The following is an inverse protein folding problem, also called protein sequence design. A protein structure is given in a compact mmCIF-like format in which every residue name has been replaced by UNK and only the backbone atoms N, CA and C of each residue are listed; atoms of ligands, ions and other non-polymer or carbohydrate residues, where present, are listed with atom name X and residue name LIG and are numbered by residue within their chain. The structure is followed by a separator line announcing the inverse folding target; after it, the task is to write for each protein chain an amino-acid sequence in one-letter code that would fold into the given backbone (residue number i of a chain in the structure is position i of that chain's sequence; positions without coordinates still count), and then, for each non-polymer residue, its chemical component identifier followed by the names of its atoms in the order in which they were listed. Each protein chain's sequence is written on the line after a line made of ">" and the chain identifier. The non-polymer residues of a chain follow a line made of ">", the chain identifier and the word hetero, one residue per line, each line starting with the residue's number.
data_IF_817308441248
#
_entry.id   IF_817308441248
#
_cell.length_a   1.000
_cell.length_b   1.000
_cell.length_c   1.000
_cell.angle_alpha   90.00
_cell.angle_beta   90.00
_cell.angle_gamma   90.00
#
_symmetry.space_group_name_H-M   'P 1'
#
loop_
_entity.id
_entity.type
_entity.pdbx_description
1 polymer ?
#
# COMPACT_ATOMS: atom_id res chain seq x y z
N UNK A 1 -2.11 -14.20 -3.69
CA UNK A 1 -1.68 -12.62 -3.42
C UNK A 1 -0.21 -13.64 -3.61
N UNK A 2 0.66 -12.78 -4.49
CA UNK A 2 1.64 -12.88 -4.56
C UNK A 2 2.76 -12.74 -3.44
N UNK A 3 3.82 -13.24 -2.79
CA UNK A 3 4.30 -13.28 -1.47
C UNK A 3 5.60 -12.13 -1.77
N UNK A 4 5.88 -11.69 -1.18
CA UNK A 4 7.18 -10.79 -1.21
C UNK A 4 8.35 -10.97 -1.62
N UNK A 5 8.86 -12.41 -1.63
CA UNK A 5 9.74 -13.33 -1.94
C UNK A 5 9.84 -13.51 -3.66
N UNK A 6 8.01 -13.60 -4.38
CA UNK A 6 7.82 -14.10 -5.34
C UNK A 6 8.25 -12.72 -6.28
N UNK A 7 7.64 -11.78 -5.51
CA UNK A 7 7.39 -10.31 -5.98
C UNK A 7 8.97 -10.05 -6.14
N UNK A 8 9.60 -9.60 -5.56
CA UNK A 8 11.39 -9.51 -5.52
C UNK A 8 11.82 -9.86 -6.54
N UNK A 9 11.65 -11.54 -6.76
CA UNK A 9 12.68 -12.51 -7.58
C UNK A 9 12.28 -11.63 -9.13
N UNK A 10 10.78 -11.92 -9.21
CA UNK A 10 10.84 -10.98 -10.83
C UNK A 10 11.45 -9.19 -10.84
N UNK A 11 11.03 -8.56 -9.59
CA UNK A 11 11.63 -7.57 -9.63
C UNK A 11 13.19 -6.96 -9.74
N UNK A 12 14.05 -8.26 -9.69
CA UNK A 12 15.68 -8.54 -9.87
C UNK A 12 15.60 -8.84 -11.03
N UNK A 13 14.65 -9.61 -11.85
CA UNK A 13 14.78 -10.01 -13.17
C UNK A 13 14.27 -8.65 -14.09
N UNK A 14 13.73 -8.13 -14.07
CA UNK A 14 12.91 -6.50 -14.52
C UNK A 14 14.32 -5.75 -14.25
N UNK A 15 14.88 -5.85 -13.28
CA UNK A 15 16.45 -4.82 -13.32
C UNK A 15 17.49 -5.14 -13.94
N UNK A 16 17.40 -6.56 -13.95
CA UNK A 16 18.46 -7.26 -15.33
C UNK A 16 17.68 -6.72 -16.86
N UNK A 17 16.92 -6.99 -16.70
CA UNK A 17 16.27 -6.38 -18.49
C UNK A 17 16.34 -5.05 -18.61
N UNK A 18 16.16 -4.39 -17.69
CA UNK A 18 16.44 -2.80 -17.90
C UNK A 18 17.93 -1.98 -17.93
N UNK A 19 18.60 -2.70 -17.09
CA UNK A 19 19.94 -2.71 -16.64
C UNK A 19 21.03 -3.29 -17.95
N UNK A 20 20.81 -4.24 -18.50
CA UNK A 20 21.68 -5.20 -19.34
C UNK A 20 22.41 -5.71 -18.15
N UNK A 21 22.71 -5.42 -17.14
CA UNK A 21 23.79 -6.08 -16.12
C UNK A 21 23.07 -7.02 -15.28
N UNK A 22 23.65 -7.87 -15.42
CA UNK A 22 23.21 -9.43 -14.30
C UNK A 22 23.04 -9.07 -12.93
N UNK A 23 21.92 -9.12 -11.91
CA UNK A 23 21.40 -9.20 -10.81
C UNK A 23 22.73 -8.75 -10.07
N UNK A 24 22.31 -7.99 -8.90
CA UNK A 24 23.33 -7.50 -7.82
C UNK A 24 23.67 -8.96 -7.20
N UNK A 25 24.83 -9.73 -7.75
CA UNK A 25 25.09 -10.95 -7.28
C UNK A 25 26.30 -11.23 -6.97
N UNK A 26 26.53 -11.81 -6.09
CA UNK A 26 27.77 -12.18 -5.82
C UNK A 26 29.28 -12.09 -6.53
N UNK A 27 29.41 -12.10 -7.80
CA UNK A 27 30.65 -12.42 -8.79
C UNK A 27 30.61 -11.31 -10.01
N UNK A 28 29.36 -10.41 -10.25
CA UNK A 28 29.53 -9.59 -11.40
C UNK A 28 29.46 -8.05 -11.05
N UNK A 29 29.37 -7.39 -10.17
CA UNK A 29 30.38 -6.31 -9.78
C UNK A 29 31.13 -6.54 -8.60
N UNK A 30 32.40 -6.10 -9.06
CA UNK A 30 33.49 -7.14 -8.54
C UNK A 30 33.88 -6.21 -6.94
N UNK A 31 33.12 -5.72 -6.16
CA UNK A 31 32.56 -5.00 -4.96
C UNK A 31 31.18 -5.81 -4.37
N UNK A 32 30.78 -6.35 -5.42
CA UNK A 32 29.27 -7.59 -4.73
C UNK A 32 29.60 -8.50 -4.05
N UNK A 33 30.41 -9.01 -3.07
CA UNK A 33 31.19 -10.34 -2.74
C UNK A 33 29.94 -11.03 -1.56
N UNK A 34 29.19 -10.12 -1.17
CA UNK A 34 27.82 -10.76 0.23
C UNK A 34 26.52 -10.92 -0.97
N UNK A 35 25.89 -12.15 -0.70
CA UNK A 35 24.44 -12.32 -0.94
C UNK A 35 24.04 -11.77 -0.01
N UNK A 36 23.24 -10.88 -0.60
CA UNK A 36 22.30 -9.89 0.18
C UNK A 36 21.48 -10.01 1.20
N UNK A 37 20.94 -11.75 1.99
CA UNK A 37 20.47 -11.85 2.52
C UNK A 37 19.14 -11.48 2.78
N UNK A 38 18.50 -11.06 1.95
CA UNK A 38 17.31 -10.19 1.52
C UNK A 38 16.14 -11.61 1.07
N UNK A 39 16.41 -12.41 0.13
CA UNK A 39 15.86 -13.40 0.34
C UNK A 39 15.59 -14.34 1.31
N UNK A 40 15.91 -14.84 2.25
CA UNK A 40 16.32 -15.57 3.22
C UNK A 40 15.67 -14.51 4.36
N UNK A 41 15.49 -13.13 4.22
CA UNK A 41 14.68 -12.49 5.41
C UNK A 41 13.27 -12.05 4.83
N UNK A 42 12.95 -12.46 3.67
CA UNK A 42 12.09 -12.32 2.77
C UNK A 42 10.82 -13.94 3.05
N UNK A 43 11.88 -14.98 2.74
CA UNK A 43 11.37 -16.22 3.35
C UNK A 43 11.14 -16.22 4.82
N UNK A 44 11.76 -15.80 5.64
CA UNK A 44 11.32 -15.90 7.18
C UNK A 44 10.09 -14.83 6.98
N UNK A 45 9.92 -13.87 6.84
CA UNK A 45 8.65 -12.77 6.71
C UNK A 45 7.37 -13.36 6.36
N UNK A 46 7.49 -13.76 4.75
CA UNK A 46 6.47 -14.77 4.08
C UNK A 46 6.03 -16.16 4.88
N UNK A 47 6.61 -16.53 6.05
CA UNK A 47 6.29 -17.74 6.82
C UNK A 47 5.47 -17.68 7.48
N UNK A 48 5.60 -16.29 8.61
CA UNK A 48 4.71 -15.70 9.64
C UNK A 48 3.48 -15.45 8.47
N UNK A 49 3.17 -14.76 7.77
CA UNK A 49 2.09 -14.09 6.49
C UNK A 49 1.10 -15.40 6.39
N UNK A 50 1.75 -16.67 6.97
CA UNK A 50 0.71 -18.13 6.26
C UNK A 50 0.22 -18.59 7.72
N UNK A 51 0.74 -18.39 8.65
CA UNK A 51 -0.13 -18.80 10.19
C UNK A 51 0.34 -17.43 10.92
N UNK A 52 -1.79 -16.89 10.39
CA UNK A 52 -1.85 -15.64 11.83
C UNK A 52 -1.23 -15.75 13.13
N UNK A 53 -0.51 -14.79 13.54
CA UNK A 53 0.38 -14.28 14.66
C UNK A 53 -1.08 -14.54 15.50
N UNK A 54 -1.87 -15.49 16.10
CA UNK A 54 -2.24 -15.37 17.09
C UNK A 54 -1.89 -15.76 18.41
N UNK A 55 -0.17 -15.85 19.17
CA UNK A 55 0.18 -15.54 20.59
C UNK A 55 0.82 -14.62 20.42
N UNK A 56 1.54 -14.42 21.77
CA UNK A 56 2.59 -13.23 21.66
C UNK A 56 4.20 -13.89 21.22
N UNK A 57 4.36 -15.22 21.26
CA UNK A 57 5.45 -16.18 20.98
C UNK A 57 5.53 -15.65 19.30
N UNK A 58 4.48 -16.19 18.75
CA UNK A 58 4.47 -15.85 16.99
C UNK A 58 4.37 -14.70 16.47
N UNK A 59 3.98 -13.47 18.03
CA UNK A 59 4.30 -12.32 17.18
C UNK A 59 5.52 -11.88 17.26
N UNK A 60 6.30 -11.94 18.56
CA UNK A 60 7.25 -11.90 18.79
C UNK A 60 8.73 -12.62 17.60
N UNK A 61 8.45 -13.48 17.35
CA UNK A 61 9.36 -14.02 16.60
C UNK A 61 9.20 -13.21 14.82
N UNK A 62 7.98 -13.07 14.62
CA UNK A 62 7.78 -12.35 13.38
C UNK A 62 8.29 -10.63 13.32
N UNK A 63 7.96 -10.16 14.52
CA UNK A 63 8.49 -9.06 14.82
C UNK A 63 10.57 -8.86 14.67
N UNK A 64 11.13 -9.68 15.30
CA UNK A 64 12.37 -10.26 15.22
C UNK A 64 12.76 -10.31 13.96
N UNK A 65 12.51 -10.92 12.74
CA UNK A 65 12.34 -11.25 11.98
C UNK A 65 12.19 -9.96 10.88
N UNK A 66 11.20 -9.40 10.84
CA UNK A 66 11.11 -8.08 10.26
C UNK A 66 11.80 -6.61 10.12
N UNK A 67 12.47 -6.80 11.89
CA UNK A 67 13.26 -5.64 11.96
C UNK A 67 14.57 -6.39 11.64
N UNK A 68 15.34 -7.82 11.55
CA UNK A 68 16.34 -8.14 10.82
C UNK A 68 16.31 -8.19 8.97
N UNK A 69 15.03 -7.82 8.77
CA UNK A 69 14.34 -7.74 7.13
C UNK A 69 15.22 -5.86 6.89
N UNK A 70 14.36 -5.59 7.78
CA UNK A 70 14.55 -4.46 7.55
C UNK A 70 16.11 -3.68 7.67
N UNK A 71 17.06 -4.25 8.43
CA UNK A 71 18.64 -4.21 8.55
C UNK A 71 19.13 -4.26 7.28
N UNK A 72 18.70 -5.21 6.91
CA UNK A 72 19.30 -6.08 5.85
C UNK A 72 18.81 -5.47 4.01
N UNK A 73 17.37 -4.98 4.11
CA UNK A 73 17.46 -3.96 3.23
C UNK A 73 17.90 -2.64 2.93
N UNK A 74 18.35 -2.42 4.07
CA UNK A 74 19.24 -0.71 4.49
C UNK A 74 20.12 -1.04 3.94
N UNK A 75 21.23 -1.74 4.45
CA UNK A 75 22.52 -2.23 4.26
C UNK A 75 22.75 -2.72 2.77
N UNK A 76 21.66 -3.15 2.23
CA UNK A 76 21.71 -3.71 0.57
C UNK A 76 21.68 -2.41 -0.35
N UNK A 77 20.47 -1.78 0.26
CA UNK A 77 20.14 -0.66 -0.69
C UNK A 77 21.60 0.55 -0.78
N UNK A 78 22.13 0.58 0.82
CA UNK A 78 23.36 1.38 0.77
C UNK A 78 23.98 0.84 -0.30
N UNK A 79 24.67 -0.26 -0.49
CA UNK A 79 26.19 -0.64 -0.60
C UNK A 79 25.51 -0.85 -2.39
N UNK A 80 24.84 -0.70 -2.97
CA UNK A 80 23.91 -0.49 -4.33
C UNK A 80 24.32 0.71 -4.93
N UNK A 81 23.24 1.77 -3.82
CA UNK A 81 23.65 3.28 -3.91
C UNK A 81 25.55 3.60 -4.32
N UNK A 82 25.94 2.99 -3.37
CA UNK A 82 27.56 3.51 -3.20
C UNK A 82 28.29 2.71 -4.33
N UNK A 83 27.88 1.67 -5.21
CA UNK A 83 28.47 1.21 -6.26
C UNK A 83 27.90 1.72 -7.26
N UNK A 84 26.63 1.91 -7.41
CA UNK A 84 26.14 3.13 -8.51
C UNK A 84 27.33 4.55 -8.43
N UNK A 85 27.31 4.72 -7.40
CA UNK A 85 28.05 6.14 -7.39
C UNK A 85 29.43 5.88 -7.86
N UNK A 86 30.56 4.90 -7.72
CA UNK A 86 31.48 4.81 -8.01
C UNK A 86 31.50 4.49 -9.47
N UNK A 87 30.70 3.71 -10.19
CA UNK A 87 30.57 3.22 -11.47
C UNK A 87 30.22 4.70 -12.36
N UNK A 88 29.39 5.46 -11.68
CA UNK A 88 29.36 6.72 -12.42
C UNK A 88 30.60 7.75 -12.83
N UNK A 89 31.65 7.51 -11.66
CA UNK A 89 32.89 8.12 -12.47
C UNK A 89 33.68 7.92 -13.08
N UNK A 90 32.73 6.82 -14.25
CA UNK A 90 33.76 6.36 -15.06
C UNK A 90 32.85 5.93 -16.14
N UNK A 91 31.90 6.34 -16.58
CA UNK A 91 30.59 6.02 -17.74
C UNK A 91 29.83 7.14 -18.07
N UNK A 92 29.36 7.24 -19.48
CA UNK A 92 28.24 8.01 -20.15
C UNK A 92 27.33 7.91 -19.45
N UNK A 93 26.78 8.88 -19.20
CA UNK A 93 25.57 9.80 -18.68
C UNK A 93 23.95 9.16 -18.74
N UNK A 94 23.74 8.28 -20.02
CA UNK A 94 23.10 7.51 -20.05
C UNK A 94 22.74 6.47 -19.24
N UNK A 95 23.87 5.57 -19.12
CA UNK A 95 24.15 4.60 -18.68
C UNK A 95 23.80 4.61 -16.88
N UNK A 96 24.21 5.85 -16.46
CA UNK A 96 24.48 6.23 -14.97
C UNK A 96 22.51 6.38 -14.93
N UNK A 97 21.89 7.15 -15.83
CA UNK A 97 20.50 7.17 -15.68
C UNK A 97 20.25 5.49 -15.99
N UNK A 98 20.10 5.08 -16.05
CA UNK A 98 19.56 3.33 -16.23
C UNK A 98 19.66 2.56 -14.81
N UNK A 99 20.74 2.80 -14.61
CA UNK A 99 21.53 2.26 -13.21
C UNK A 99 20.40 2.88 -12.28
N UNK A 100 20.44 4.22 -12.18
CA UNK A 100 19.47 4.66 -10.82
C UNK A 100 18.05 4.42 -11.03
N UNK A 101 17.61 4.74 -12.31
CA UNK A 101 15.92 4.40 -12.42
C UNK A 101 16.03 2.71 -11.83
N UNK A 102 17.27 1.67 -12.80
CA UNK A 102 16.83 0.24 -11.71
C UNK A 102 16.86 0.14 -10.39
N UNK A 103 17.84 1.14 -9.47
CA UNK A 103 17.84 1.24 -7.94
C UNK A 103 16.61 1.23 -7.98
N UNK A 104 16.19 2.75 -7.84
CA UNK A 104 14.87 3.76 -7.65
C UNK A 104 13.21 2.27 -7.58
N UNK A 105 13.35 1.60 -8.37
CA UNK A 105 12.59 0.67 -8.57
C UNK A 105 12.61 -0.81 -7.74
N UNK A 106 13.81 -1.84 -7.48
CA UNK A 106 14.82 -1.88 -5.92
C UNK A 106 13.90 -1.71 -5.03
N UNK A 107 14.41 -0.15 -4.83
CA UNK A 107 13.66 0.31 -3.41
C UNK A 107 12.73 0.10 -3.24
N UNK A 108 11.63 0.74 -4.42
CA UNK A 108 10.29 0.92 -4.10
C UNK A 108 9.82 0.00 -3.93
N UNK A 109 10.14 -1.24 -4.66
CA UNK A 109 9.53 -2.37 -4.34
C UNK A 109 9.96 -3.05 -2.85
N UNK A 110 11.07 -3.16 -2.60
CA UNK A 110 11.37 -3.68 -1.09
C UNK A 110 10.74 -2.65 0.16
N UNK A 111 10.82 -1.20 -0.21
CA UNK A 111 9.94 -0.17 0.88
C UNK A 111 8.04 -1.32 0.75
N UNK A 112 7.70 -1.28 -0.25
CA UNK A 112 6.23 -2.15 -0.61
C UNK A 112 6.24 -3.17 0.12
N UNK A 113 7.63 -3.86 0.29
CA UNK A 113 7.26 -5.76 0.94
C UNK A 113 7.43 -5.11 2.51
N UNK A 114 8.23 -3.87 2.82
CA UNK A 114 8.20 -3.61 4.29
C UNK A 114 7.34 -3.25 4.95
N UNK A 115 6.49 -2.46 4.01
CA UNK A 115 5.31 -1.18 4.64
C UNK A 115 4.06 -3.07 4.79
N UNK A 116 4.02 -4.17 4.08
CA UNK A 116 3.16 -4.82 3.77
C UNK A 116 3.20 -5.89 4.97
N UNK A 117 4.19 -5.97 5.74
CA UNK A 117 4.72 -6.87 6.58
C UNK A 117 4.42 -6.31 7.95
N UNK A 118 4.59 -4.56 8.05
CA UNK A 118 4.60 -3.73 9.03
C UNK A 118 2.83 -3.78 8.89
N UNK A 119 2.23 -3.49 8.22
CA UNK A 119 0.46 -3.72 7.99
C UNK A 119 0.37 -4.60 9.36
N UNK A 120 1.01 -6.10 8.50
CA UNK A 120 0.51 -7.38 8.96
C UNK A 120 0.59 -7.64 10.47
N UNK A 121 1.87 -6.83 11.41
CA UNK A 121 2.41 -6.52 11.96
C UNK A 121 1.82 -5.65 13.25
N UNK A 122 1.21 -4.95 12.74
CA UNK A 122 0.53 -3.54 13.09
C UNK A 122 -1.08 -4.80 13.13
N UNK A 123 -1.52 -5.13 12.39
CA UNK A 123 -2.92 -5.90 12.78
C UNK A 123 -2.29 -7.18 13.73
N UNK A 124 -1.59 -7.97 13.80
CA UNK A 124 -1.13 -8.96 14.85
C UNK A 124 -1.25 -8.59 15.91
N UNK A 125 -0.96 -7.12 16.33
CA UNK A 125 -0.67 -6.58 17.70
C UNK A 125 -1.84 -5.99 18.25
N UNK A 126 -2.51 -5.35 17.05
CA UNK A 126 -4.30 -5.56 17.13
C UNK A 126 -5.12 -6.23 18.11
N UNK A 127 -5.37 -7.54 17.45
CA UNK A 127 -5.86 -8.55 17.51
C UNK A 127 -5.12 -9.22 19.08
N UNK A 128 -3.64 -9.11 19.34
CA UNK A 128 -3.41 -9.66 20.93
C UNK A 128 -4.05 -8.94 21.63
N UNK A 129 -4.25 -7.67 21.47
CA UNK A 129 -4.54 -6.72 22.23
C UNK A 129 -6.33 -6.90 23.00
N UNK A 130 -7.06 -7.26 21.15
CA UNK A 130 -8.29 -7.50 21.83
C UNK A 130 -8.60 -8.85 22.41
N UNK A 131 -9.53 -8.84 23.38
CA UNK A 131 -9.96 -10.36 23.72
C UNK A 131 -10.92 -11.13 23.11
N UNK A 132 -11.36 -10.37 21.78
CA UNK A 132 -12.48 -10.63 20.40
C UNK A 132 -11.62 -10.71 19.35
N UNK A 133 -11.08 -11.55 18.70
CA UNK A 133 -10.49 -11.37 17.55
C UNK A 133 -11.54 -10.78 16.20
N UNK A 134 -13.07 -10.62 16.65
CA UNK A 134 -13.79 -9.63 15.04
C UNK A 134 -13.50 -8.50 15.66
N UNK A 135 -13.23 -8.10 17.08
CA UNK A 135 -13.32 -7.00 17.45
C UNK A 135 -11.72 -5.70 17.14
N UNK A 136 -10.46 -7.11 17.59
CA UNK A 136 -9.53 -6.47 16.21
C UNK A 136 -9.69 -6.15 15.07
N UNK A 137 -10.32 -7.18 14.24
CA UNK A 137 -10.47 -7.08 12.93
C UNK A 137 -11.18 -6.19 12.33
N UNK A 138 -12.23 -5.66 13.38
CA UNK A 138 -13.12 -4.13 13.08
C UNK A 138 -11.66 -2.90 13.20
N UNK A 139 -11.27 -2.83 14.07
CA UNK A 139 -10.33 -1.67 14.76
C UNK A 139 -9.34 -1.67 13.31
N UNK A 140 -8.69 -3.28 12.98
CA UNK A 140 -7.76 -3.01 11.85
C UNK A 140 -8.07 -1.90 10.73
N UNK A 141 -9.51 -2.92 10.00
CA UNK A 141 -9.68 -2.30 9.10
C UNK A 141 -10.53 -1.06 9.15
N UNK A 142 -11.34 -0.36 10.32
CA UNK A 142 -11.46 1.25 11.07
C UNK A 142 -9.86 2.19 10.60
N UNK A 143 -8.77 1.49 11.00
CA UNK A 143 -7.38 2.37 10.76
C UNK A 143 -7.18 2.32 9.17
N UNK A 144 -7.70 1.26 8.49
CA UNK A 144 -7.50 1.82 6.75
C UNK A 144 -8.41 2.10 6.44
N UNK A 145 -9.17 2.42 7.21
CA UNK A 145 -10.60 3.16 6.53
C UNK A 145 -10.14 4.50 6.77
N UNK A 146 -9.55 4.90 8.28
CA UNK A 146 -9.01 6.41 8.43
C UNK A 146 -7.74 6.82 7.84
N UNK A 147 -7.02 6.06 7.24
CA UNK A 147 -6.24 6.53 6.43
C UNK A 147 -6.47 6.40 4.69
N UNK A 148 -7.72 5.81 4.40
CA UNK A 148 -8.07 6.15 2.65
C UNK A 148 -9.09 7.13 2.95
N UNK A 149 -9.73 7.51 4.07
CA UNK A 149 -10.38 9.02 4.15
C UNK A 149 -9.48 10.05 3.85
N UNK A 150 -7.93 10.17 4.71
CA UNK A 150 -7.08 11.25 4.74
C UNK A 150 -6.40 10.93 3.61
N UNK A 151 -6.65 9.66 2.55
CA UNK A 151 -5.81 9.99 1.44
C UNK A 151 -6.69 10.34 0.13
N UNK A 152 -8.19 10.01 0.51
CA UNK A 152 -8.97 10.81 -0.28
C UNK A 152 -9.02 12.37 0.10
N UNK A 153 -9.13 13.12 1.16
CA UNK A 153 -8.95 14.20 1.28
C UNK A 153 -7.84 15.15 1.08
N UNK A 154 -6.62 14.63 0.71
CA UNK A 154 -5.64 15.05 0.37
C UNK A 154 -5.27 14.91 -1.36
N UNK A 155 -5.90 14.04 -1.71
CA UNK A 155 -6.34 14.30 -3.50
C UNK A 155 -7.17 15.26 -3.63
N UNK A 156 -8.42 15.44 -3.07
CA UNK A 156 -9.63 16.59 -3.56
C UNK A 156 -9.21 17.94 -3.08
N UNK A 157 -7.56 17.96 -2.03
CA UNK A 157 -7.09 18.91 -1.77
C UNK A 157 -6.01 19.14 -3.17
N UNK A 158 -5.36 18.45 -3.74
CA UNK A 158 -4.26 18.80 -5.13
C UNK A 158 -5.52 18.76 -6.37
N UNK A 159 -6.90 18.30 -6.36
CA UNK A 159 -7.43 18.68 -7.24
C UNK A 159 -7.83 20.08 -7.72
N UNK A 160 -8.56 20.65 -5.99
CA UNK A 160 -8.83 21.96 -5.69
C UNK A 160 -7.55 22.51 -6.46
N UNK A 161 -6.54 22.43 -5.72
CA UNK A 161 -5.15 23.49 -6.13
C UNK A 161 -4.69 23.53 -7.28
N UNK A 162 -5.10 22.62 -8.31
CA UNK A 162 -5.00 23.18 -9.62
C UNK A 162 -6.46 22.04 -10.38
N UNK A 163 -7.75 22.61 -10.28
CA UNK A 163 -8.90 22.06 -11.03
C UNK A 163 -8.66 21.64 -12.31
N UNK A 164 -7.98 21.06 -13.26
CA UNK A 164 -7.70 20.58 -14.42
C UNK A 164 -8.34 19.38 -14.83
N UNK A 165 -8.80 18.61 -15.76
CA UNK A 165 -8.89 17.51 -16.60
C UNK A 165 -7.80 16.58 -16.16
N UNK A 166 -7.00 16.67 -16.29
CA UNK A 166 -5.93 15.72 -16.42
C UNK A 166 -5.25 16.02 -14.85
N UNK A 167 -5.62 16.58 -14.05
CA UNK A 167 -5.10 16.92 -12.52
C UNK A 167 -6.27 16.11 -11.55
N UNK A 168 -7.52 15.86 -12.16
CA UNK A 168 -8.56 15.15 -12.01
C UNK A 168 -8.45 13.72 -12.06
N UNK A 169 -7.84 13.61 -13.59
CA UNK A 169 -8.07 12.00 -14.23
C UNK A 169 -6.55 11.53 -13.19
N UNK A 170 -5.33 11.90 -13.00
CA UNK A 170 -4.23 11.38 -12.44
C UNK A 170 -4.11 11.44 -11.41
N UNK A 171 -5.26 11.99 -10.38
CA UNK A 171 -5.17 11.81 -8.86
C UNK A 171 -6.65 11.05 -8.23
N UNK A 172 -7.43 10.77 -9.06
CA UNK A 172 -8.99 10.41 -8.77
C UNK A 172 -8.96 8.60 -8.37
N UNK A 173 -8.08 8.33 -9.43
CA UNK A 173 -7.98 6.85 -9.95
C UNK A 173 -7.00 6.59 -8.36
N UNK A 174 -6.12 7.32 -7.82
CA UNK A 174 -5.80 6.54 -7.08
C UNK A 174 -5.96 6.69 -5.64
N UNK A 175 -6.70 7.91 -5.27
CA UNK A 175 -7.61 8.81 -3.92
C UNK A 175 -9.03 7.89 -3.57
N UNK A 176 -9.45 7.87 -4.57
CA UNK A 176 -10.61 6.76 -4.35
C UNK A 176 -10.83 5.33 -4.64
N UNK A 177 -9.70 5.04 -4.84
CA UNK A 177 -9.36 3.23 -4.80
C UNK A 177 -8.93 3.18 -3.77
N UNK A 178 -8.09 3.75 -3.20
CA UNK A 178 -7.39 3.27 -1.65
C UNK A 178 -9.03 3.62 -1.06
N UNK A 179 -9.69 4.72 -0.66
CA UNK A 179 -10.70 4.74 0.24
C UNK A 179 -11.84 3.52 -0.37
N UNK A 180 -12.33 3.20 -1.54
CA UNK A 180 -12.65 1.86 -2.01
C UNK A 180 -12.25 0.85 -1.21
N UNK A 181 -11.10 0.45 -1.36
CA UNK A 181 -10.15 -1.03 -0.50
C UNK A 181 -10.83 -0.78 0.63
N UNK A 182 -10.71 0.07 1.09
CA UNK A 182 -10.75 0.24 2.71
C UNK A 182 -12.26 0.23 3.02
N UNK A 183 -12.84 1.08 2.17
CA UNK A 183 -14.45 0.83 2.49
C UNK A 183 -14.85 -0.58 1.98
N UNK A 184 -14.50 -1.71 1.48
CA UNK A 184 -14.83 -2.89 1.36
C UNK A 184 -14.59 -3.53 1.94
N UNK A 185 -13.24 -3.91 2.55
CA UNK A 185 -12.61 -4.63 3.40
C UNK A 185 -12.98 -4.13 5.01
N UNK A 186 -13.73 -3.27 5.00
CA UNK A 186 -14.33 -2.89 6.56
C UNK A 186 -16.06 -3.68 6.61
N UNK A 187 -16.16 -3.38 4.94
CA UNK A 187 -17.89 -4.02 4.45
C UNK A 187 -17.77 -5.81 5.01
N UNK A 188 -16.73 -6.09 4.40
CA UNK A 188 -16.26 -7.44 4.55
C UNK A 188 -16.16 -8.26 5.87
N UNK A 189 -15.68 -7.66 6.65
CA UNK A 189 -15.11 -7.71 7.78
C UNK A 189 -16.57 -8.15 9.09
N UNK A 190 -17.50 -6.46 8.56
CA UNK A 190 -18.42 -6.30 9.37
C UNK A 190 -19.65 -7.27 9.09
N UNK A 191 -19.80 -7.77 7.35
CA UNK A 191 -20.98 -9.19 7.28
C UNK A 191 -20.72 -10.11 7.82
N UNK A 192 -19.51 -10.54 8.49
CA UNK A 192 -18.57 -11.35 9.13
C UNK A 192 -19.40 -11.72 10.57
N UNK A 193 -19.37 -10.32 11.37
CA UNK A 193 -19.74 -9.81 12.68
C UNK A 193 -21.16 -9.80 12.54
N UNK A 194 -21.39 -9.87 11.42
CA UNK A 194 -23.15 -10.05 11.32
C UNK A 194 -23.83 -11.29 11.05
N UNK A 195 -22.83 -12.18 11.33
CA UNK A 195 -23.14 -13.84 11.45
C UNK A 195 -22.95 -14.18 12.67
N UNK A 196 -22.55 -13.31 13.78
CA UNK A 196 -22.54 -13.15 15.13
C UNK A 196 -22.73 -12.34 15.66
N UNK A 197 -24.04 -12.13 15.60
CA UNK A 197 -24.97 -10.51 16.03
C UNK A 197 -25.27 -10.60 17.21
N UNK A 198 -24.85 -11.23 18.51
CA UNK A 198 -24.38 -11.70 19.72
C UNK A 198 -23.33 -10.51 19.92
N UNK A 199 -22.30 -10.33 19.31
CA UNK A 199 -20.92 -9.67 19.50
C UNK A 199 -20.74 -8.97 19.18
N UNK A 200 -21.79 -8.00 18.81
CA UNK A 200 -21.47 -6.64 17.97
C UNK A 200 -22.59 -5.73 18.67
N UNK A 201 -22.25 -4.68 18.61
CA UNK A 201 -22.93 -3.38 19.50
C UNK A 201 -24.01 -2.15 18.65
N UNK A 202 -24.63 -1.93 18.99
CA UNK A 202 -25.81 -1.49 18.15
C UNK A 202 -25.37 -0.05 17.39
N UNK A 203 -23.91 0.66 17.66
CA UNK A 203 -23.31 1.54 17.14
C UNK A 203 -22.55 1.05 15.89
N UNK A 204 -21.97 0.06 16.54
CA UNK A 204 -21.31 -0.93 15.26
C UNK A 204 -22.56 -1.08 14.16
N UNK A 205 -23.34 -1.61 14.47
CA UNK A 205 -24.20 -2.00 13.45
C UNK A 205 -24.99 -0.68 12.97
N UNK A 206 -25.28 0.19 13.53
CA UNK A 206 -25.50 1.48 12.55
C UNK A 206 -24.31 2.22 11.93
N UNK A 207 -22.84 1.81 11.94
CA UNK A 207 -22.27 2.08 11.19
C UNK A 207 -21.82 1.23 10.04
N UNK A 208 -22.02 0.21 9.64
CA UNK A 208 -22.53 -0.50 8.78
C UNK A 208 -23.22 -0.49 7.55
N UNK A 209 -24.48 0.06 8.29
CA UNK A 209 -25.41 0.52 7.24
C UNK A 209 -25.14 2.15 6.54
N UNK A 210 -24.26 2.81 7.41
CA UNK A 210 -23.49 3.79 6.66
C UNK A 210 -22.28 3.70 5.72
N UNK A 211 -21.75 2.78 6.06
CA UNK A 211 -20.79 1.75 5.27
C UNK A 211 -21.22 1.55 3.73
N UNK A 212 -22.32 0.95 3.64
CA UNK A 212 -22.50 0.33 2.61
C UNK A 212 -23.46 1.48 1.54
N UNK A 213 -24.32 2.65 2.17
CA UNK A 213 -24.15 3.21 1.38
C UNK A 213 -22.84 4.37 0.79
N UNK A 214 -21.97 4.19 1.62
CA UNK A 214 -20.93 5.10 0.76
C UNK A 214 -20.02 4.84 0.30
N UNK A 215 -19.89 3.28 0.38
CA UNK A 215 -19.75 2.33 -0.85
C UNK A 215 -20.64 2.45 -2.05
N UNK A 216 -21.64 2.40 -2.01
CA UNK A 216 -22.56 2.48 -3.61
C UNK A 216 -22.34 3.35 -4.13
N UNK A 217 -22.04 5.17 -3.05
CA UNK A 217 -22.13 6.51 -4.16
C UNK A 217 -20.63 6.41 -3.95
N UNK A 218 -19.39 6.18 -3.96
CA UNK A 218 -17.89 5.96 -4.55
C UNK A 218 -17.71 4.77 -5.37
N UNK A 219 -18.06 3.87 -5.21
CA UNK A 219 -18.26 2.86 -6.54
C UNK A 219 -18.31 3.14 -7.79
N UNK A 220 -18.90 3.97 -8.02
CA UNK A 220 -19.05 4.49 -9.83
C UNK A 220 -17.66 5.98 -9.72
N UNK A 221 -16.92 6.00 -8.72
CA UNK A 221 -15.97 6.89 -8.80
C UNK A 221 -14.56 5.75 -8.66
N UNK A 222 -14.32 4.74 -8.68
CA UNK A 222 -13.86 3.74 -8.44
C UNK A 222 -13.78 2.63 -9.50
N UNK A 223 -14.56 1.79 -10.16
CA UNK A 223 -14.36 1.32 -11.01
C UNK A 223 -13.20 0.58 -11.96
N UNK A 224 -12.62 -0.20 -12.05
CA UNK A 224 -11.38 -0.78 -12.67
C UNK A 224 -11.82 -0.66 -14.28
N UNK A 225 -13.14 -0.56 -14.70
CA UNK A 225 -13.82 -0.46 -15.81
C UNK A 225 -13.55 0.78 -16.82
N UNK A 226 -13.63 1.67 -16.20
CA UNK A 226 -12.85 3.30 -17.31
C UNK A 226 -13.73 3.91 -17.23
N UNK A 227 -15.26 3.76 -16.81
CA UNK A 227 -16.69 4.89 -17.80
C UNK A 227 -16.80 5.98 -16.91
N UNK A 228 -16.21 6.40 -15.23
CA UNK A 228 -16.98 7.12 -14.80
C UNK A 228 -16.15 8.17 -14.11
N UNK A 229 -14.82 7.46 -13.50
CA UNK A 229 -13.41 8.22 -13.59
C UNK A 229 -12.65 9.04 -13.79
N UNK A 230 -12.48 9.47 -15.30
CA UNK A 230 -12.20 9.75 -16.34
C UNK A 230 -13.11 11.08 -16.50
N UNK A 231 -13.15 12.13 -16.54
CA UNK A 231 -13.69 13.15 -17.27
C UNK A 231 -13.10 13.27 -18.80
N UNK A 232 -14.04 13.76 -19.46
CA UNK A 232 -13.47 13.75 -21.06
C UNK A 232 -12.57 14.46 -20.73
N UNK A 233 -11.41 14.76 -22.10
CA UNK A 233 -10.58 15.90 -22.44
C UNK A 233 -11.37 17.50 -22.36
N UNK A 234 -12.54 17.13 -23.74
CA UNK A 234 -13.09 18.35 -23.49
C UNK A 234 -14.68 18.88 -22.30
N UNK A 235 -14.65 18.64 -21.20
CA UNK A 235 -15.10 18.70 -19.88
C UNK A 235 -14.45 20.36 -19.75
N UNK A 236 -15.80 21.21 -19.57
CA UNK A 236 -15.32 22.34 -19.21
C UNK A 236 -14.72 22.35 -17.73
N UNK A 237 -14.00 23.34 -17.33
CA UNK A 237 -13.88 23.78 -15.81
C UNK A 237 -14.55 23.67 -14.92
N UNK A 238 -15.95 24.30 -15.20
CA UNK A 238 -17.17 24.33 -14.12
C UNK A 238 -17.68 22.80 -14.26
N UNK A 239 -17.78 22.36 -14.71
CA UNK A 239 -18.07 20.91 -14.59
C UNK A 239 -17.23 20.27 -13.50
N UNK A 240 -15.85 20.14 -13.89
CA UNK A 240 -14.34 19.87 -13.21
C UNK A 240 -14.81 20.12 -11.43
N UNK A 241 -14.97 21.77 -11.12
CA UNK A 241 -14.95 22.28 -10.05
C UNK A 241 -16.02 21.76 -9.47
N UNK A 242 -17.62 21.03 -10.20
CA UNK A 242 -18.64 20.49 -9.52
C UNK A 242 -18.55 19.07 -9.49
N UNK A 243 -17.65 18.71 -10.05
CA UNK A 243 -17.38 17.12 -9.62
C UNK A 243 -16.26 17.04 -8.32
N UNK A 244 -15.76 17.71 -8.19
CA UNK A 244 -14.69 18.04 -7.04
C UNK A 244 -15.72 18.38 -5.76
N UNK A 245 -16.18 19.47 -6.16
CA UNK A 245 -17.20 19.68 -4.98
C UNK A 245 -18.06 18.59 -4.38
N UNK A 246 -18.14 17.74 -5.23
CA UNK A 246 -19.65 16.85 -4.68
C UNK A 246 -18.63 15.59 -4.40
N UNK A 247 -17.21 15.30 -4.69
CA UNK A 247 -16.47 14.24 -4.46
C UNK A 247 -16.02 14.99 -2.87
N UNK A 248 -15.75 15.81 -2.77
CA UNK A 248 -14.94 16.62 -1.37
C UNK A 248 -16.40 16.29 -0.68
N UNK A 249 -16.97 17.12 -0.56
CA UNK A 249 -18.76 16.39 0.03
C UNK A 249 -18.67 15.36 0.89
N UNK A 250 -18.60 14.52 -0.27
CA UNK A 250 -18.99 13.18 0.10
C UNK A 250 -17.66 12.57 0.86
N UNK A 251 -16.61 12.91 0.49
CA UNK A 251 -15.39 12.44 1.63
C UNK A 251 -15.78 13.08 3.13
N UNK A 252 -15.94 14.33 3.36
CA UNK A 252 -16.26 14.74 4.87
C UNK A 252 -17.31 14.65 5.34
N UNK A 253 -18.60 13.83 4.60
CA UNK A 253 -19.48 13.14 5.27
C UNK A 253 -18.83 11.93 5.85
N UNK A 254 -17.89 10.65 4.72
CA UNK A 254 -17.41 9.41 5.17
C UNK A 254 -16.76 10.06 6.66
N UNK A 255 -15.92 11.11 6.22
CA UNK A 255 -15.47 11.42 7.67
C UNK A 255 -15.99 11.61 8.59
N UNK A 256 -17.11 12.38 9.02
CA UNK A 256 -17.97 12.49 10.17
C UNK A 256 -19.01 11.45 10.29
N UNK A 257 -19.28 10.92 9.43
CA UNK A 257 -19.67 9.24 9.66
C UNK A 257 -19.09 8.37 10.85
N UNK A 258 -17.85 8.21 10.11
CA UNK A 258 -16.92 7.80 10.39
C UNK A 258 -16.20 8.10 11.76
N UNK A 259 -16.75 9.39 12.10
CA UNK A 259 -15.57 9.81 13.07
C UNK A 259 -14.37 9.98 13.12
N UNK A 260 -13.68 9.70 11.91
CA UNK A 260 -11.90 9.51 11.56
C UNK A 260 -11.21 10.90 11.06
#
# INVERSE_FOLDING_TARGET
>A
MLNCLSEWKKTKQDFEKITGKKKPAEKTLGVFRRSSGIESALKKCDKHTKVSPHSDKTFKSYKSDFTKLEKTIKEYITLLDSSIKKEKENQDDDVKTVLEKGLKMLKRKLEHCLSRYEDDLNNAQTLLKTSDPVEGMIRTQGSKLKTGVASALSTAAKIKASPTVETWNASMMKGTRILTTALKGYAQIVQMARLQPNQIDANTQKWITKADQHIRILTPYATSSGNKVTLPNDTDENRVKTEIKTYATLIKQVKSDFKV
#
